data_IF_100292534225
#
_entry.id   IF_100292534225
#
_cell.length_a   1.000
_cell.length_b   1.000
_cell.length_c   1.000
_cell.angle_alpha   90.00
_cell.angle_beta   90.00
_cell.angle_gamma   90.00
#
_symmetry.space_group_name_H-M   'P 1'
#
loop_
_entity.id
_entity.type
_entity.pdbx_description
1 polymer ?
#
# COMPACT_ATOMS: atom_id res chain seq x y z
N UNK A 1 1.59 47.74 -31.87
CA UNK A 1 2.28 47.24 -32.89
C UNK A 1 2.19 45.78 -32.98
N UNK A 2 0.99 45.16 -33.53
CA UNK A 2 0.76 43.88 -33.35
C UNK A 2 2.14 42.91 -34.17
N UNK A 3 2.52 41.75 -32.76
CA UNK A 3 3.77 40.83 -33.56
C UNK A 3 3.03 39.52 -34.19
N UNK A 4 1.67 39.74 -35.02
CA UNK A 4 1.33 38.65 -35.93
C UNK A 4 2.07 38.16 -36.89
N UNK A 5 2.50 38.99 -37.68
CA UNK A 5 2.49 39.12 -39.52
C UNK A 5 4.12 38.41 -40.24
N UNK A 6 5.05 38.07 -38.75
CA UNK A 6 5.92 37.56 -39.68
C UNK A 6 6.38 36.77 -40.12
N UNK A 7 5.56 35.31 -39.27
CA UNK A 7 6.26 33.71 -39.03
C UNK A 7 5.93 33.20 -41.08
N UNK A 8 4.62 34.00 -41.23
CA UNK A 8 4.48 33.75 -42.73
C UNK A 8 5.31 33.73 -43.99
N UNK A 9 6.47 34.53 -43.93
CA UNK A 9 7.20 35.16 -44.94
C UNK A 9 8.58 34.23 -44.81
N UNK A 10 9.21 33.58 -43.66
CA UNK A 10 10.16 33.11 -43.86
C UNK A 10 10.56 31.64 -43.72
N UNK A 11 11.35 30.98 -44.35
CA UNK A 11 11.33 29.10 -44.36
C UNK A 11 12.26 28.88 -43.64
N UNK A 12 12.18 27.87 -42.66
CA UNK A 12 13.84 27.62 -42.06
C UNK A 12 14.59 27.06 -43.90
N UNK A 13 15.97 27.45 -43.70
CA UNK A 13 17.00 27.26 -44.67
C UNK A 13 16.70 27.37 -46.54
N UNK A 14 16.10 28.70 -46.44
CA UNK A 14 15.60 29.47 -47.82
C UNK A 14 16.65 30.30 -48.11
N UNK A 15 17.41 29.60 -48.66
CA UNK A 15 19.11 30.18 -49.30
C UNK A 15 18.64 31.71 -50.53
N UNK A 16 17.48 31.64 -50.48
CA UNK A 16 17.11 32.89 -51.38
C UNK A 16 16.77 34.77 -50.68
N UNK A 17 16.11 34.17 -49.43
CA UNK A 17 16.27 35.07 -48.64
C UNK A 17 17.04 35.70 -47.43
N UNK A 18 17.73 34.61 -47.01
CA UNK A 18 18.79 34.54 -45.74
C UNK A 18 19.88 35.17 -45.93
N UNK A 19 20.00 35.86 -44.70
CA UNK A 19 20.89 36.60 -44.36
C UNK A 19 22.29 36.21 -43.55
N UNK A 20 22.11 35.16 -42.51
CA UNK A 20 23.01 34.85 -42.04
C UNK A 20 22.77 33.32 -41.90
N UNK A 21 24.31 32.62 -42.01
CA UNK A 21 23.85 31.16 -41.39
C UNK A 21 25.02 30.81 -40.07
N UNK A 22 24.22 29.76 -39.63
CA UNK A 22 24.30 29.34 -38.25
C UNK A 22 25.21 27.41 -38.25
N UNK A 23 25.77 27.76 -37.85
CA UNK A 23 26.48 26.65 -37.81
C UNK A 23 26.64 25.94 -35.82
N UNK A 24 25.83 24.61 -35.92
CA UNK A 24 26.54 24.02 -34.35
C UNK A 24 27.75 23.25 -34.22
N UNK A 25 29.16 23.39 -34.11
CA UNK A 25 30.49 22.78 -34.20
C UNK A 25 30.42 21.82 -33.32
N UNK A 26 30.35 20.19 -33.65
CA UNK A 26 30.77 19.09 -33.42
C UNK A 26 32.42 19.37 -33.33
N UNK A 27 32.62 18.63 -32.15
CA UNK A 27 34.55 18.31 -32.15
C UNK A 27 34.30 16.82 -33.41
N UNK A 28 35.23 17.66 -34.46
CA UNK A 28 35.75 16.57 -35.03
C UNK A 28 35.00 16.34 -36.35
N UNK A 29 34.24 16.87 -36.77
CA UNK A 29 33.20 16.74 -38.03
C UNK A 29 33.33 17.85 -38.99
N UNK A 30 33.06 18.32 -39.58
CA UNK A 30 32.47 18.64 -40.84
C UNK A 30 31.49 19.78 -40.59
N UNK A 31 31.21 21.05 -40.61
CA UNK A 31 30.57 22.06 -40.15
C UNK A 31 29.22 22.31 -40.77
N UNK A 32 28.39 21.52 -40.65
CA UNK A 32 26.84 21.60 -41.34
C UNK A 32 26.33 23.16 -41.15
N UNK A 33 26.01 24.34 -42.07
CA UNK A 33 25.86 25.48 -42.02
C UNK A 33 23.82 25.54 -42.40
N UNK A 34 23.21 25.95 -41.65
CA UNK A 34 21.84 26.70 -42.00
C UNK A 34 21.31 27.72 -42.00
N UNK A 35 21.00 28.03 -43.43
CA UNK A 35 20.38 29.14 -43.59
C UNK A 35 19.76 29.77 -43.03
N UNK A 36 19.62 31.15 -42.39
CA UNK A 36 18.54 31.78 -41.05
C UNK A 36 18.78 33.77 -41.58
N UNK A 37 17.28 33.78 -41.01
CA UNK A 37 17.42 35.49 -41.18
C UNK A 37 17.55 36.04 -39.87
N UNK A 38 18.67 36.77 -39.53
CA UNK A 38 18.89 37.68 -38.57
C UNK A 38 17.38 38.26 -37.76
N UNK A 39 16.24 38.62 -38.44
CA UNK A 39 15.17 39.36 -37.86
C UNK A 39 14.70 38.27 -37.12
N UNK A 40 14.42 36.99 -37.32
CA UNK A 40 13.61 35.79 -36.95
C UNK A 40 14.20 35.04 -35.50
N UNK A 41 16.04 35.23 -36.26
CA UNK A 41 17.28 34.84 -34.56
C UNK A 41 17.02 35.77 -33.47
N UNK A 42 17.07 37.17 -33.77
CA UNK A 42 17.20 38.16 -33.15
C UNK A 42 15.70 38.02 -32.35
N UNK A 43 14.75 38.43 -33.11
CA UNK A 43 13.32 38.44 -31.98
C UNK A 43 13.22 37.24 -31.22
N UNK A 44 13.62 36.24 -31.58
CA UNK A 44 13.37 34.98 -30.86
C UNK A 44 14.05 34.30 -29.83
N UNK A 45 15.33 34.66 -29.98
CA UNK A 45 16.33 34.17 -29.12
C UNK A 45 17.07 34.82 -28.75
N UNK A 46 17.96 35.37 -27.21
CA UNK A 46 18.45 36.30 -26.36
C UNK A 46 19.80 36.25 -26.87
N UNK A 47 20.11 35.08 -27.01
CA UNK A 47 21.58 34.64 -27.83
C UNK A 47 21.75 34.98 -29.38
N UNK A 48 21.62 34.86 -29.98
CA UNK A 48 21.17 35.83 -31.10
C UNK A 48 20.99 37.27 -31.29
N UNK A 49 20.23 37.49 -30.39
CA UNK A 49 20.14 39.32 -30.55
C UNK A 49 21.18 39.76 -30.16
N UNK A 50 22.07 39.61 -28.84
CA UNK A 50 22.96 39.76 -28.22
C UNK A 50 24.44 39.53 -29.09
N UNK A 51 24.46 38.16 -29.93
CA UNK A 51 25.65 38.37 -30.92
C UNK A 51 25.55 39.12 -31.89
N UNK A 52 24.10 39.20 -32.71
CA UNK A 52 24.07 40.18 -33.77
C UNK A 52 24.33 41.56 -33.19
N UNK A 53 23.87 42.03 -32.13
CA UNK A 53 24.50 43.57 -31.67
C UNK A 53 25.83 44.01 -31.46
N UNK A 54 26.55 42.71 -31.21
CA UNK A 54 27.98 43.07 -30.76
C UNK A 54 29.20 42.78 -31.89
N UNK A 55 28.65 41.79 -32.89
CA UNK A 55 29.13 41.70 -34.24
C UNK A 55 29.18 42.59 -35.45
N UNK A 56 30.25 42.92 -35.72
CA UNK A 56 30.08 43.73 -37.03
C UNK A 56 29.50 43.00 -38.17
N UNK A 57 28.21 42.84 -38.57
CA UNK A 57 28.10 41.96 -39.43
C UNK A 57 28.29 42.27 -41.45
N UNK A 58 30.11 42.74 -41.29
CA UNK A 58 30.86 42.99 -42.35
C UNK A 58 31.72 42.02 -42.70
N UNK A 59 31.60 40.92 -41.69
CA UNK A 59 32.96 39.17 -41.93
C UNK A 59 31.46 38.15 -42.27
N UNK A 60 31.46 37.86 -42.99
CA UNK A 60 30.99 36.47 -43.28
C UNK A 60 29.39 35.92 -42.51
N UNK A 61 28.79 36.68 -42.12
CA UNK A 61 27.72 36.59 -41.91
C UNK A 61 27.43 34.95 -41.17
N UNK A 62 28.13 34.40 -40.18
CA UNK A 62 28.06 33.07 -39.85
C UNK A 62 28.29 32.95 -38.09
N UNK A 63 27.35 32.60 -37.61
CA UNK A 63 27.23 32.28 -36.29
C UNK A 63 27.68 30.79 -35.96
N UNK A 64 28.74 30.76 -34.91
CA UNK A 64 29.39 29.05 -34.67
C UNK A 64 28.92 29.32 -33.19
N UNK A 65 28.36 27.72 -32.98
CA UNK A 65 27.41 27.84 -31.70
C UNK A 65 28.25 26.49 -31.41
N UNK A 66 29.48 26.45 -30.51
CA UNK A 66 29.64 24.83 -29.56
C UNK A 66 28.52 24.20 -29.08
N UNK A 67 28.15 22.82 -29.60
CA UNK A 67 27.41 22.40 -28.68
C UNK A 67 27.78 21.35 -28.43
N UNK A 68 27.33 20.22 -27.07
CA UNK A 68 27.77 18.81 -27.10
C UNK A 68 27.29 17.70 -28.27
N UNK A 69 28.08 16.94 -29.25
CA UNK A 69 27.99 16.13 -29.66
C UNK A 69 26.37 15.26 -29.83
N UNK A 70 26.23 14.78 -28.54
CA UNK A 70 24.86 14.25 -28.08
C UNK A 70 23.38 14.98 -27.65
N UNK A 71 23.60 16.64 -28.18
CA UNK A 71 22.45 17.54 -27.84
C UNK A 71 22.21 17.87 -29.52
N UNK A 72 23.56 17.77 -30.62
CA UNK A 72 23.65 18.25 -31.80
C UNK A 72 22.06 18.41 -32.46
N UNK A 73 21.61 17.41 -32.53
CA UNK A 73 19.86 17.28 -32.86
C UNK A 73 19.24 17.68 -32.42
N UNK A 74 19.05 18.14 -31.13
CA UNK A 74 18.12 18.73 -30.34
C UNK A 74 18.15 20.27 -30.51
N UNK A 75 19.68 20.94 -31.13
CA UNK A 75 19.77 22.37 -31.42
C UNK A 75 19.42 22.52 -32.37
N UNK A 76 19.90 21.93 -33.76
CA UNK A 76 19.08 21.86 -34.83
C UNK A 76 17.32 21.81 -34.80
N UNK A 77 17.06 20.41 -34.35
CA UNK A 77 15.67 20.73 -33.68
C UNK A 77 15.27 22.14 -32.78
N UNK A 78 15.37 23.06 -32.38
CA UNK A 78 14.99 23.71 -31.92
C UNK A 78 15.43 25.22 -32.64
N UNK A 79 16.43 25.39 -33.59
CA UNK A 79 16.60 26.34 -34.41
C UNK A 79 15.05 25.92 -35.49
N UNK A 80 14.95 24.71 -35.81
CA UNK A 80 13.71 24.32 -36.90
C UNK A 80 12.57 25.29 -36.21
N UNK A 81 12.47 25.18 -34.40
CA UNK A 81 11.04 25.64 -33.96
C UNK A 81 11.15 26.83 -34.16
N UNK A 82 11.95 27.46 -34.18
CA UNK A 82 11.73 28.85 -33.95
C UNK A 82 11.36 29.50 -35.46
N UNK A 83 11.12 28.70 -36.07
CA UNK A 83 10.25 28.88 -37.99
C UNK A 83 9.29 28.87 -37.45
N UNK A 84 8.61 27.79 -36.68
CA UNK A 84 7.15 27.44 -37.04
C UNK A 84 5.92 28.44 -36.16
N UNK A 85 5.25 28.26 -36.43
CA UNK A 85 4.01 28.95 -35.94
C UNK A 85 4.02 28.34 -34.05
N UNK A 86 4.27 29.62 -33.62
CA UNK A 86 3.76 29.13 -31.98
C UNK A 86 2.71 28.11 -31.40
N UNK A 87 1.65 28.06 -32.34
CA UNK A 87 0.72 26.70 -32.26
C UNK A 87 1.28 25.77 -32.51
N UNK A 88 2.24 25.73 -33.16
CA UNK A 88 2.64 24.43 -34.34
C UNK A 88 4.04 23.40 -33.47
N UNK A 89 4.87 24.61 -32.79
CA UNK A 89 6.09 23.75 -32.27
C UNK A 89 5.44 22.72 -31.34
N UNK A 90 4.71 22.84 -30.34
CA UNK A 90 4.00 21.65 -29.42
C UNK A 90 3.85 20.03 -30.38
N UNK A 91 3.44 20.62 -31.82
CA UNK A 91 2.55 18.99 -32.14
C UNK A 91 4.51 18.68 -32.95
N UNK A 92 5.66 19.34 -33.33
CA UNK A 92 6.26 19.10 -33.69
C UNK A 92 7.57 18.14 -32.53
N UNK A 93 6.72 17.51 -31.31
CA UNK A 93 7.47 16.98 -30.50
C UNK A 93 7.59 15.62 -30.85
N UNK A 94 8.09 14.56 -30.54
CA UNK A 94 7.66 13.26 -30.77
C UNK A 94 8.07 12.06 -30.03
N UNK A 95 8.98 12.84 -28.35
CA UNK A 95 9.17 11.93 -27.52
C UNK A 95 8.95 12.98 -26.49
N UNK A 96 9.28 12.62 -24.92
CA UNK A 96 9.69 13.24 -23.94
C UNK A 96 11.01 13.49 -23.59
N UNK A 97 11.91 12.44 -24.23
CA UNK A 97 13.81 12.90 -24.61
C UNK A 97 14.06 13.83 -25.67
N UNK A 98 12.97 13.97 -26.69
CA UNK A 98 13.39 15.19 -27.72
C UNK A 98 13.23 16.20 -27.23
N UNK A 99 11.99 16.62 -26.22
CA UNK A 99 11.47 17.73 -26.06
C UNK A 99 12.65 18.38 -24.73
N UNK A 100 13.09 17.14 -24.02
CA UNK A 100 13.98 17.84 -22.94
C UNK A 100 15.67 17.87 -23.57
N UNK A 101 15.37 17.50 -24.66
CA UNK A 101 16.73 17.86 -25.00
C UNK A 101 16.64 19.49 -25.96
N UNK A 102 15.54 19.85 -26.33
CA UNK A 102 15.17 21.23 -27.21
C UNK A 102 15.18 21.91 -26.04
N UNK A 103 14.89 21.41 -24.97
CA UNK A 103 14.14 22.41 -23.82
C UNK A 103 15.76 23.32 -23.14
N UNK A 104 16.87 22.03 -23.07
CA UNK A 104 18.53 22.56 -22.83
C UNK A 104 18.96 23.46 -23.49
N UNK A 105 18.44 23.31 -24.81
CA UNK A 105 18.97 23.81 -26.12
C UNK A 105 18.31 25.24 -25.97
N UNK A 106 16.90 25.50 -25.74
CA UNK A 106 16.60 26.51 -26.46
C UNK A 106 16.52 27.74 -24.91
N UNK A 107 16.54 26.88 -23.57
CA UNK A 107 16.88 27.72 -22.42
C UNK A 107 18.49 28.18 -22.59
N UNK A 108 19.19 27.26 -23.01
CA UNK A 108 20.91 27.81 -23.28
C UNK A 108 20.80 29.06 -24.03
N UNK A 109 19.92 29.37 -25.25
CA UNK A 109 20.22 30.41 -26.39
C UNK A 109 19.09 31.18 -26.22
N UNK A 110 18.27 31.05 -24.69
CA UNK A 110 17.81 32.41 -24.53
C UNK A 110 16.29 32.12 -25.57
N UNK A 111 15.79 31.30 -25.84
CA UNK A 111 14.22 31.08 -26.65
C UNK A 111 13.32 31.00 -25.70
N UNK A 112 13.12 31.81 -25.04
CA UNK A 112 11.72 31.92 -24.21
C UNK A 112 10.24 31.08 -24.72
N UNK A 113 9.63 31.04 -25.93
CA UNK A 113 8.85 30.76 -26.69
C UNK A 113 8.66 29.42 -26.61
N UNK A 114 9.78 28.75 -27.45
CA UNK A 114 10.29 27.30 -27.30
C UNK A 114 10.23 26.49 -26.50
N UNK A 115 11.28 27.05 -25.16
CA UNK A 115 11.23 26.72 -24.04
C UNK A 115 9.72 26.54 -23.38
N UNK A 116 9.03 27.67 -23.24
CA UNK A 116 7.44 27.36 -22.77
C UNK A 116 7.32 26.31 -23.68
N UNK A 117 6.82 25.88 -25.01
CA UNK A 117 6.16 25.12 -25.59
C UNK A 117 6.67 23.51 -25.07
N UNK A 118 8.04 23.29 -24.60
CA UNK A 118 8.83 22.23 -24.28
C UNK A 118 8.48 22.13 -23.44
N UNK A 119 8.57 22.68 -22.16
CA UNK A 119 7.57 22.97 -20.52
C UNK A 119 6.04 22.56 -20.77
N UNK A 120 5.40 22.99 -21.63
CA UNK A 120 3.96 22.44 -21.75
C UNK A 120 3.60 21.03 -22.04
N UNK A 121 4.48 20.54 -23.06
CA UNK A 121 4.50 19.32 -23.89
C UNK A 121 5.01 18.02 -22.59
N UNK A 122 6.40 18.59 -21.78
CA UNK A 122 6.67 17.63 -20.62
C UNK A 122 5.62 18.10 -20.02
N UNK A 123 5.12 18.70 -19.62
CA UNK A 123 3.97 18.32 -18.83
C UNK A 123 2.79 17.89 -18.80
N UNK A 124 2.10 18.22 -20.42
CA UNK A 124 1.64 16.87 -20.68
C UNK A 124 1.70 15.43 -21.10
N UNK A 125 2.63 15.11 -21.45
CA UNK A 125 3.11 13.56 -21.74
C UNK A 125 3.12 13.14 -20.55
N UNK A 126 3.33 11.19 -20.85
CA UNK A 126 3.71 10.58 -19.61
C UNK A 126 5.32 10.42 -19.72
N UNK A 127 5.98 10.17 -18.99
CA UNK A 127 7.15 9.77 -18.33
C UNK A 127 7.59 8.81 -17.85
N UNK A 128 9.00 8.07 -18.25
CA UNK A 128 9.60 6.73 -17.47
C UNK A 128 10.54 7.72 -16.35
N UNK A 129 11.15 6.57 -15.67
CA UNK A 129 12.20 7.19 -14.40
C UNK A 129 13.09 7.87 -15.23
N UNK A 130 13.62 7.00 -16.75
CA UNK A 130 14.61 7.74 -16.68
C UNK A 130 14.69 9.23 -17.39
N UNK A 131 13.84 9.22 -17.89
CA UNK A 131 13.00 10.59 -18.28
C UNK A 131 12.85 11.75 -17.03
N UNK A 132 12.49 11.10 -15.98
CA UNK A 132 12.19 11.85 -15.10
C UNK A 132 13.56 12.12 -14.37
N UNK A 133 14.43 11.22 -14.59
CA UNK A 133 15.99 12.33 -13.72
C UNK A 133 16.63 12.82 -14.70
N UNK A 134 16.61 13.06 -16.22
CA UNK A 134 16.78 13.90 -17.35
C UNK A 134 15.79 15.48 -16.71
N UNK A 135 14.31 14.61 -16.82
CA UNK A 135 13.63 16.30 -16.27
C UNK A 135 14.10 17.08 -15.16
N UNK A 136 14.81 16.46 -14.36
CA UNK A 136 15.12 16.63 -12.85
C UNK A 136 15.94 17.83 -12.78
N UNK A 137 16.91 17.25 -13.97
CA UNK A 137 18.34 17.68 -14.38
C UNK A 137 18.13 19.00 -14.82
N UNK A 138 17.19 19.13 -16.08
CA UNK A 138 17.02 20.24 -16.69
C UNK A 138 16.68 21.07 -15.63
N UNK A 139 15.62 20.78 -14.92
CA UNK A 139 14.82 21.89 -14.22
C UNK A 139 15.50 22.63 -13.12
N UNK A 140 16.78 21.87 -12.74
CA UNK A 140 17.41 23.18 -11.70
C UNK A 140 17.93 23.93 -12.35
N UNK A 141 18.26 24.21 -13.94
CA UNK A 141 18.55 25.45 -14.61
C UNK A 141 17.49 26.01 -15.06
N UNK A 142 16.17 25.95 -15.03
CA UNK A 142 15.35 27.03 -15.12
C UNK A 142 14.24 28.07 -14.58
N UNK A 143 14.95 27.97 -13.04
CA UNK A 143 14.44 28.62 -12.04
C UNK A 143 13.03 28.73 -11.53
N UNK A 144 12.32 29.89 -11.92
CA UNK A 144 10.72 30.27 -11.75
C UNK A 144 10.32 29.06 -12.40
N UNK A 145 10.31 28.93 -14.16
CA UNK A 145 9.98 27.91 -15.35
C UNK A 145 9.72 26.45 -14.75
N UNK A 146 10.77 26.27 -13.91
CA UNK A 146 10.71 24.69 -13.41
C UNK A 146 9.87 24.49 -13.05
N UNK A 147 8.44 25.10 -12.10
CA UNK A 147 7.60 24.74 -11.53
C UNK A 147 6.67 23.94 -11.95
N UNK A 148 6.27 24.20 -13.06
CA UNK A 148 5.38 23.24 -13.49
C UNK A 148 5.57 21.63 -14.04
N UNK A 149 7.22 21.91 -14.02
CA UNK A 149 7.88 20.36 -14.54
C UNK A 149 7.30 19.37 -13.06
N UNK A 150 8.15 19.99 -12.24
CA UNK A 150 8.62 19.86 -10.71
C UNK A 150 7.16 19.27 -9.57
N UNK A 151 6.23 20.08 -10.38
CA UNK A 151 4.64 19.90 -9.76
C UNK A 151 4.22 18.41 -9.35
N UNK A 152 4.40 17.75 -10.28
CA UNK A 152 4.28 16.20 -10.50
C UNK A 152 5.25 15.31 -9.71
N UNK A 153 6.52 15.61 -9.32
CA UNK A 153 7.15 15.16 -8.24
C UNK A 153 7.07 15.84 -7.13
N UNK A 154 6.19 16.85 -6.80
CA UNK A 154 6.19 16.96 -5.51
C UNK A 154 5.37 16.08 -4.34
N UNK A 155 6.00 16.50 -3.30
CA UNK A 155 5.68 15.15 -2.39
C UNK A 155 3.84 15.88 -1.65
N UNK A 156 2.82 14.97 -2.31
CA UNK A 156 1.85 15.29 -1.60
C UNK A 156 1.20 16.04 -0.60
N UNK A 157 0.52 16.47 -0.33
CA UNK A 157 0.35 17.16 1.09
C UNK A 157 -0.24 16.00 2.59
N UNK A 158 -0.06 15.80 3.76
CA UNK A 158 -0.74 14.43 4.58
C UNK A 158 -2.19 15.01 4.45
N UNK A 159 -2.89 15.80 4.00
CA UNK A 159 -4.30 15.64 3.88
C UNK A 159 -4.71 14.56 2.50
N UNK A 160 -3.78 15.13 1.49
CA UNK A 160 -4.38 14.74 0.28
C UNK A 160 -3.51 13.18 0.24
N UNK A 161 -2.72 12.89 0.94
CA UNK A 161 -2.35 11.05 1.61
C UNK A 161 -3.51 10.82 2.50
N UNK A 162 -4.22 11.17 3.62
CA UNK A 162 -4.58 10.67 4.40
C UNK A 162 -5.99 10.25 3.33
N UNK A 163 -6.24 11.42 2.46
CA UNK A 163 -7.86 10.92 1.96
C UNK A 163 -7.52 10.15 0.58
N UNK A 164 -6.65 9.88 0.33
CA UNK A 164 -6.28 8.62 -0.61
C UNK A 164 -6.40 7.54 0.02
N UNK A 165 -5.96 7.79 1.31
CA UNK A 165 -5.79 6.14 2.11
C UNK A 165 -6.82 5.93 2.88
N UNK A 166 -7.79 6.80 3.20
CA UNK A 166 -9.33 6.63 3.59
C UNK A 166 -10.25 6.10 2.81
N UNK A 167 -10.49 6.16 1.28
CA UNK A 167 -10.69 6.03 -0.13
C UNK A 167 -10.05 4.55 -0.09
N UNK A 168 -9.05 4.29 -0.01
CA UNK A 168 -8.61 2.81 -0.11
C UNK A 168 -8.69 1.91 1.23
N UNK A 169 -9.23 2.28 2.02
CA UNK A 169 -10.15 1.60 3.34
C UNK A 169 -11.59 1.54 2.94
N UNK A 170 -12.19 2.35 2.29
CA UNK A 170 -13.94 2.07 1.53
C UNK A 170 -14.01 1.00 0.67
N UNK A 171 -13.11 1.25 -0.62
CA UNK A 171 -12.91 0.28 -1.84
C UNK A 171 -12.03 -1.28 -0.90
N UNK A 172 -11.63 -0.96 -0.33
CA UNK A 172 -10.75 -2.47 0.35
C UNK A 172 -12.06 -2.94 1.18
N UNK A 173 -12.48 -2.76 1.96
CA UNK A 173 -13.81 -2.82 2.54
C UNK A 173 -14.97 -2.76 2.20
N UNK A 174 -15.32 -2.77 0.58
CA UNK A 174 -16.75 -2.63 0.30
C UNK A 174 -17.97 -1.48 0.94
N UNK A 175 -16.94 -0.58 1.40
CA UNK A 175 -18.09 0.35 1.85
C UNK A 175 -18.81 1.22 1.09
N UNK A 176 -18.26 1.38 -0.32
CA UNK A 176 -19.00 2.39 -0.74
C UNK A 176 -20.13 2.13 -1.60
N UNK A 177 -21.36 2.68 -1.96
CA UNK A 177 -22.23 1.99 -2.14
C UNK A 177 -23.02 3.25 -3.31
N UNK A 178 -23.44 3.40 -4.43
CA UNK A 178 -22.75 2.16 -5.83
C UNK A 178 -21.75 1.40 -5.59
N UNK A 179 -21.36 0.24 -5.60
CA UNK A 179 -20.16 -0.49 -6.40
C UNK A 179 -19.96 0.03 -8.12
N UNK A 180 -18.69 0.73 -7.59
CA UNK A 180 -17.75 0.52 -9.63
C UNK A 180 -18.25 -1.11 -10.31
N UNK A 181 -18.06 -0.83 -11.99
CA UNK A 181 -18.15 -2.22 -12.37
C UNK A 181 -17.46 -3.11 -11.98
N UNK A 182 -16.17 -2.72 -11.82
CA UNK A 182 -14.59 -3.13 -11.78
C UNK A 182 -14.24 -2.80 -9.88
N UNK A 183 -15.01 -3.23 -9.07
CA UNK A 183 -14.86 -3.13 -7.38
C UNK A 183 -13.76 -4.22 -7.14
N UNK A 184 -13.90 -5.33 -8.04
CA UNK A 184 -13.38 -6.82 -7.22
C UNK A 184 -11.33 -6.13 -7.50
N UNK A 185 -11.33 -5.57 -8.83
CA UNK A 185 -9.89 -5.14 -9.24
C UNK A 185 -9.72 -3.80 -8.18
N UNK A 186 -10.39 -2.88 -8.22
CA UNK A 186 -10.13 -1.64 -6.97
C UNK A 186 -9.76 -2.36 -5.43
N UNK A 187 -10.67 -3.13 -5.88
CA UNK A 187 -10.55 -4.10 -3.70
C UNK A 187 -9.15 -4.58 -3.60
N UNK A 188 -8.87 -5.26 -4.35
CA UNK A 188 -7.62 -6.10 -4.53
C UNK A 188 -6.31 -4.91 -4.46
N UNK A 189 -6.41 -4.32 -5.54
CA UNK A 189 -5.29 -2.89 -5.79
C UNK A 189 -5.40 -2.14 -4.47
N UNK A 190 -6.51 -1.45 -4.10
CA UNK A 190 -6.82 -0.75 -2.63
C UNK A 190 -6.15 -1.70 -1.54
N UNK A 191 -6.05 -3.04 -1.58
CA UNK A 191 -5.23 -4.01 0.10
C UNK A 191 -4.06 -4.04 -0.20
N UNK A 192 -3.46 -4.02 -1.46
CA UNK A 192 -2.23 -4.48 -2.19
C UNK A 192 -1.34 -2.59 -1.69
N UNK A 193 -1.87 -1.58 -1.77
CA UNK A 193 -1.66 -0.19 -2.16
C UNK A 193 -1.41 0.30 -0.28
N UNK A 194 -2.34 -0.19 0.18
CA UNK A 194 -2.71 -0.28 1.88
C UNK A 194 -1.27 -1.15 2.10
N UNK A 195 -0.83 -2.04 2.42
CA UNK A 195 -0.12 -2.86 2.54
C UNK A 195 1.51 -1.86 2.09
N UNK A 196 1.20 -1.75 1.23
CA UNK A 196 2.59 -1.32 0.19
C UNK A 196 3.18 0.53 1.36
N UNK A 197 1.68 1.32 1.20
CA UNK A 197 1.47 2.89 2.09
C UNK A 197 2.22 2.43 3.54
N UNK A 198 2.00 0.98 4.85
CA UNK A 198 2.32 1.24 5.69
C UNK A 198 3.20 0.41 5.83
N UNK A 199 3.86 -0.24 5.14
CA UNK A 199 5.45 -0.39 5.16
C UNK A 199 6.46 -0.19 4.76
N UNK A 200 7.46 0.44 6.00
CA UNK A 200 9.03 1.34 6.12
C UNK A 200 8.69 2.50 5.60
N UNK A 201 7.41 3.47 6.11
CA UNK A 201 7.85 4.84 6.27
C UNK A 201 7.22 5.48 7.39
N UNK A 202 7.99 6.76 7.69
CA UNK A 202 8.09 7.36 9.19
C UNK A 202 6.72 8.52 8.45
N UNK A 203 6.66 8.57 7.22
CA UNK A 203 5.30 9.88 7.07
C UNK A 203 3.57 8.72 7.47
N UNK A 204 4.11 7.51 7.40
CA UNK A 204 2.69 6.62 7.04
C UNK A 204 2.43 6.34 8.79
N UNK A 205 3.26 7.17 9.63
CA UNK A 205 3.10 6.91 11.21
C UNK A 205 2.08 8.57 11.37
N UNK A 206 1.79 9.36 10.99
CA UNK A 206 1.31 10.63 11.11
C UNK A 206 -0.12 10.38 9.96
N UNK A 207 -0.41 9.40 9.06
CA UNK A 207 -1.53 8.96 8.66
C UNK A 207 -2.53 7.85 9.72
N UNK A 208 -1.75 6.76 9.92
CA UNK A 208 -2.52 5.83 10.74
C UNK A 208 -2.81 6.08 12.37
N UNK A 209 -1.98 7.06 12.94
CA UNK A 209 -2.45 7.38 14.22
C UNK A 209 -4.05 8.49 13.90
N UNK A 210 -3.58 8.90 12.55
CA UNK A 210 -5.13 9.64 13.04
C UNK A 210 -6.31 9.12 12.93
N UNK A 211 -7.07 10.01 14.05
CA UNK A 211 -8.51 9.40 14.44
C UNK A 211 -9.92 9.23 13.36
N UNK A 212 -10.10 10.38 12.59
CA UNK A 212 -10.85 9.76 11.41
C UNK A 212 -10.24 8.48 10.49
N UNK A 213 -9.18 8.39 10.35
CA UNK A 213 -8.44 7.09 9.29
C UNK A 213 -9.00 6.01 10.30
N UNK A 214 -8.41 5.99 11.49
CA UNK A 214 -8.85 4.80 12.59
C UNK A 214 -10.48 4.82 12.67
N UNK A 215 -11.27 5.75 12.89
CA UNK A 215 -12.93 5.77 12.63
C UNK A 215 -12.97 5.09 11.40
N UNK A 216 -12.50 5.20 10.00
CA UNK A 216 -13.04 4.48 9.14
C UNK A 216 -12.64 3.07 9.04
N UNK A 217 -11.10 2.57 9.34
CA UNK A 217 -11.31 1.55 9.46
C UNK A 217 -11.48 0.64 10.43
N UNK A 218 -12.27 1.25 11.93
CA UNK A 218 -12.66 0.55 12.65
C UNK A 218 -14.54 0.17 12.13
N UNK A 219 -14.93 0.73 11.08
CA UNK A 219 -16.39 0.76 10.43
C UNK A 219 -16.48 -0.19 9.25
N UNK A 220 -14.94 -0.13 8.52
CA UNK A 220 -14.47 -1.10 7.30
C UNK A 220 -14.83 -2.49 8.14
N UNK A 221 -13.62 -3.01 9.22
CA UNK A 221 -14.09 -4.07 10.04
C UNK A 221 -15.37 -4.20 10.22
N UNK A 222 -16.45 -3.07 10.94
CA UNK A 222 -17.82 -3.88 11.64
C UNK A 222 -18.23 -4.35 10.24
N UNK A 223 -18.56 -3.41 9.00
CA UNK A 223 -18.76 -4.08 7.69
C UNK A 223 -18.15 -5.36 7.08
N UNK A 224 -17.17 -5.80 7.30
CA UNK A 224 -16.64 -7.03 6.84
C UNK A 224 -16.79 -8.14 8.44
N UNK A 225 -16.99 -7.53 9.22
CA UNK A 225 -17.33 -8.59 9.98
C UNK A 225 -19.45 -8.82 9.87
N UNK A 226 -20.05 -7.96 9.50
CA UNK A 226 -21.15 -8.00 9.36
C UNK A 226 -21.87 -8.69 7.93
N UNK A 227 -20.91 -8.58 6.73
CA UNK A 227 -20.97 -9.25 5.42
C UNK A 227 -20.66 -10.70 5.74
N UNK A 228 -19.69 -11.22 6.62
CA UNK A 228 -19.35 -12.38 6.61
C UNK A 228 -20.76 -13.30 7.78
N UNK A 229 -21.40 -12.40 8.32
CA UNK A 229 -22.68 -13.30 9.23
C UNK A 229 -23.79 -13.15 8.01
N UNK A 230 -24.00 -11.93 7.44
CA UNK A 230 -25.14 -12.36 6.33
C UNK A 230 -24.58 -13.50 5.12
N UNK A 231 -23.39 -13.57 4.79
CA UNK A 231 -22.98 -14.88 4.27
C UNK A 231 -23.31 -15.99 4.68
N UNK A 232 -22.96 -16.25 6.09
CA UNK A 232 -23.33 -17.27 7.13
C UNK A 232 -25.13 -17.23 7.38
N UNK A 233 -25.82 -16.63 7.23
CA UNK A 233 -27.04 -16.73 7.43
C UNK A 233 -27.79 -16.84 5.88
N UNK A 234 -26.85 -16.62 4.86
CA UNK A 234 -27.35 -17.66 3.52
C UNK A 234 -27.14 -18.83 3.00
N UNK A 235 -25.92 -18.93 3.45
CA UNK A 235 -25.28 -20.22 3.64
C UNK A 235 -25.64 -21.42 3.54
N UNK A 236 -26.99 -21.85 4.05
CA UNK A 236 -28.07 -23.25 3.93
C UNK A 236 -28.42 -23.23 2.84
N UNK A 237 -29.30 -21.86 2.35
CA UNK A 237 -29.65 -21.76 0.79
C UNK A 237 -28.95 -22.05 -0.22
N UNK A 238 -27.58 -21.27 0.26
CA UNK A 238 -26.97 -21.12 -1.43
C UNK A 238 -26.10 -22.08 -1.17
N UNK A 239 -25.72 -23.12 -0.07
CA UNK A 239 -25.32 -24.84 -0.13
C UNK A 239 -26.35 -25.88 -1.00
N UNK A 240 -27.08 -25.39 -1.01
CA UNK A 240 -28.03 -26.38 -1.62
C UNK A 240 -28.24 -26.28 -2.91
N UNK A 241 -28.01 -24.90 -3.32
CA UNK A 241 -27.87 -24.39 -4.84
C UNK A 241 -26.46 -25.00 -5.49
N UNK A 242 -25.36 -24.23 -4.38
CA UNK A 242 -24.10 -24.39 -5.79
C UNK A 242 -22.76 -24.28 -4.41
N UNK A 243 -22.84 -25.81 -3.37
CA UNK A 243 -21.84 -25.80 -2.97
C UNK A 243 -20.19 -25.12 -2.30
N UNK A 244 -19.75 -25.07 -3.74
CA UNK A 244 -18.47 -24.61 -3.99
C UNK A 244 -18.74 -22.93 -4.36
N UNK A 245 -20.29 -21.97 -4.20
CA UNK A 245 -19.83 -20.73 -4.74
C UNK A 245 -19.97 -20.32 -3.31
N UNK A 246 -20.81 -21.40 -1.91
CA UNK A 246 -21.55 -20.73 -0.88
C UNK A 246 -20.22 -21.02 -0.28
N UNK A 247 -19.51 -22.40 -0.30
CA UNK A 247 -18.08 -21.85 0.31
C UNK A 247 -17.27 -20.94 0.11
N UNK A 248 -16.83 -20.79 -1.76
CA UNK A 248 -15.89 -19.64 -1.68
C UNK A 248 -16.09 -18.22 -1.13
N UNK A 249 -17.55 -17.71 -0.92
CA UNK A 249 -18.32 -16.69 -0.63
C UNK A 249 -17.46 -16.12 0.90
N UNK A 250 -17.90 -17.32 1.98
CA UNK A 250 -17.38 -17.23 3.44
C UNK A 250 -15.65 -17.64 3.08
N UNK A 251 -15.26 -18.05 2.06
CA UNK A 251 -13.49 -18.19 1.97
C UNK A 251 -13.01 -16.56 1.96
N UNK A 252 -13.50 -15.75 0.29
CA UNK A 252 -13.50 -14.40 0.66
C UNK A 252 -13.79 -13.43 2.01
N UNK A 253 -14.65 -13.93 2.43
CA UNK A 253 -15.21 -13.26 3.54
C UNK A 253 -13.94 -13.21 4.16
N UNK A 254 -13.98 -14.18 4.77
CA UNK A 254 -12.68 -14.49 5.66
C UNK A 254 -11.17 -13.69 5.53
N UNK A 255 -10.78 -13.96 4.25
CA UNK A 255 -10.06 -13.31 3.85
C UNK A 255 -10.04 -11.76 3.89
N UNK A 256 -11.25 -11.37 3.59
CA UNK A 256 -10.96 -9.80 3.33
C UNK A 256 -10.74 -9.73 5.61
N UNK A 257 -11.34 -9.87 6.09
CA UNK A 257 -11.20 -10.05 7.70
C UNK A 257 -9.53 -10.10 8.00
N UNK A 258 -9.19 -10.92 7.20
CA UNK A 258 -7.62 -11.87 7.79
C UNK A 258 -6.67 -10.61 7.21
N UNK A 259 -7.12 -10.15 5.86
CA UNK A 259 -6.40 -8.91 5.48
C UNK A 259 -6.93 -7.57 6.16
N UNK A 260 -7.62 -6.79 6.92
CA UNK A 260 -8.30 -6.12 7.66
C UNK A 260 -7.24 -6.37 9.13
N UNK A 261 -7.16 -7.46 9.43
CA UNK A 261 -6.95 -7.98 10.82
C UNK A 261 -5.01 -7.53 10.44
N UNK A 262 -4.49 -8.14 9.38
CA UNK A 262 -3.13 -7.90 9.22
C UNK A 262 -2.74 -6.15 9.41
N UNK A 263 -3.83 -5.07 9.10
CA UNK A 263 -4.06 -3.45 9.07
C UNK A 263 -3.70 -3.38 10.70
N UNK A 264 -4.82 -3.73 10.95
CA UNK A 264 -5.17 -3.49 12.45
C UNK A 264 -4.14 -3.98 13.32
N UNK A 265 -3.22 -4.83 12.96
CA UNK A 265 -2.10 -4.96 13.91
C UNK A 265 -0.96 -4.02 13.99
N UNK A 266 -0.24 -3.65 12.70
CA UNK A 266 0.59 -2.61 12.56
C UNK A 266 -0.12 -0.80 12.82
N UNK A 267 -1.40 -1.06 12.67
CA UNK A 267 -1.87 0.36 13.49
C UNK A 267 -2.77 0.39 14.70
N UNK A 268 -2.04 -0.35 15.64
CA UNK A 268 -2.35 -0.82 16.73
C UNK A 268 -3.68 -1.10 17.41
N UNK A 269 -4.91 -1.66 16.51
CA UNK A 269 -6.34 -1.58 16.84
C UNK A 269 -6.53 -3.11 16.84
N UNK A 270 -5.88 -3.60 17.06
CA UNK A 270 -6.08 -5.31 16.99
C UNK A 270 -7.21 -5.77 18.33
N UNK A 271 -7.55 -4.87 19.31
CA UNK A 271 -8.69 -4.61 20.22
C UNK A 271 -9.45 -4.37 19.91
N UNK A 272 -10.20 -4.06 18.42
CA UNK A 272 -11.54 -3.65 18.06
C UNK A 272 -11.93 -5.08 17.46
N UNK A 273 -10.81 -5.17 16.61
CA UNK A 273 -10.53 -6.74 15.89
C UNK A 273 -11.49 -7.98 17.12
N UNK A 274 -10.21 -7.86 18.10
CA UNK A 274 -10.85 -9.27 19.19
C UNK A 274 -12.01 -9.04 19.76
N UNK A 275 -12.66 -7.64 19.69
CA UNK A 275 -14.09 -7.12 20.46
C UNK A 275 -14.63 -7.92 19.70
N UNK A 276 -14.71 -7.61 18.44
CA UNK A 276 -15.72 -7.76 17.24
C UNK A 276 -15.65 -9.59 16.82
N UNK A 277 -14.69 -9.86 16.88
CA UNK A 277 -14.90 -11.10 16.84
C UNK A 277 -15.32 -12.10 17.66
N UNK A 278 -15.00 -11.76 19.26
CA UNK A 278 -15.97 -12.47 20.13
C UNK A 278 -17.03 -12.31 20.05
N UNK A 279 -17.54 -11.15 19.25
CA UNK A 279 -19.19 -10.86 19.69
C UNK A 279 -19.99 -12.07 18.81
N UNK A 280 -19.44 -11.77 17.36
CA UNK A 280 -19.98 -12.90 16.57
C UNK A 280 -19.61 -14.57 16.25
N UNK A 281 -18.65 -14.50 17.57
CA UNK A 281 -18.15 -15.97 17.32
C UNK A 281 -19.17 -16.98 17.52
N UNK A 282 -20.41 -16.97 18.95
CA UNK A 282 -21.13 -17.37 18.52
C UNK A 282 -22.22 -17.89 17.35
N UNK A 283 -22.23 -16.97 16.84
CA UNK A 283 -23.11 -17.18 15.96
C UNK A 283 -21.91 -17.92 14.45
N UNK A 284 -21.30 -17.61 14.31
CA UNK A 284 -20.42 -18.01 13.09
C UNK A 284 -19.78 -19.89 14.00
N UNK A 285 -20.42 -20.34 15.11
CA UNK A 285 -18.89 -21.52 15.13
C UNK A 285 -20.86 -22.68 14.89
N UNK A 286 -22.23 -21.69 15.39
CA UNK A 286 -23.58 -22.33 15.18
C UNK A 286 -24.04 -22.58 14.26
N UNK A 287 -23.32 -21.67 12.87
CA UNK A 287 -24.00 -22.26 11.52
C UNK A 287 -22.80 -22.81 11.21
N UNK A 288 -21.24 -23.01 10.93
CA UNK A 288 -20.36 -23.94 10.64
C UNK A 288 -20.21 -25.07 11.26
N UNK A 289 -20.72 -25.43 12.62
CA UNK A 289 -20.88 -26.95 13.57
C UNK A 289 -22.43 -27.08 12.77
N UNK A 290 -23.10 -26.75 12.22
CA UNK A 290 -24.29 -27.75 11.68
C UNK A 290 -24.01 -29.05 11.40
N UNK A 291 -24.18 -30.13 11.41
CA UNK A 291 -24.76 -31.28 11.03
C UNK A 291 -24.74 -31.51 9.35
N UNK A 292 -25.15 -30.52 8.87
CA UNK A 292 -24.91 -30.48 7.40
C UNK A 292 -23.60 -30.40 6.52
N UNK A 293 -22.66 -29.75 7.46
CA UNK A 293 -21.68 -29.67 7.14
C UNK A 293 -20.85 -30.65 7.82
N UNK A 294 -21.15 -31.46 8.60
CA UNK A 294 -20.22 -32.49 9.19
C UNK A 294 -18.87 -32.53 8.62
N UNK A 295 -18.84 -32.80 6.95
CA UNK A 295 -18.02 -33.69 6.29
C UNK A 295 -17.44 -32.55 4.97
N UNK A 296 -18.18 -31.16 5.36
CA UNK A 296 -17.81 -30.14 4.21
C UNK A 296 -17.05 -28.88 4.78
N UNK A 297 -17.08 -28.08 4.04
CA UNK A 297 -16.15 -26.79 4.43
C UNK A 297 -15.11 -26.91 4.93
N UNK A 298 -14.03 -27.16 4.52
CA UNK A 298 -12.99 -28.13 5.09
C UNK A 298 -11.73 -26.76 4.88
N UNK A 299 -11.83 -26.08 3.72
CA UNK A 299 -11.41 -25.08 3.79
C UNK A 299 -11.72 -23.50 4.49
N UNK A 300 -13.00 -23.33 4.56
CA UNK A 300 -13.51 -22.70 5.55
C UNK A 300 -13.07 -22.98 7.23
N UNK A 301 -13.28 -24.17 7.40
CA UNK A 301 -13.08 -24.49 9.10
C UNK A 301 -11.32 -24.56 9.16
N UNK A 302 -10.37 -24.49 8.39
CA UNK A 302 -9.16 -24.56 8.22
C UNK A 302 -8.66 -22.75 8.61
N UNK A 303 -9.61 -21.92 7.63
CA UNK A 303 -9.24 -20.26 7.56
C UNK A 303 -9.91 -19.87 8.91
N UNK A 304 -10.96 -20.36 9.25
CA UNK A 304 -11.62 -19.97 10.90
C UNK A 304 -10.77 -19.81 11.94
N UNK A 305 -10.35 -21.35 12.28
CA UNK A 305 -8.81 -21.07 12.88
C UNK A 305 -7.56 -20.33 13.03
N UNK A 306 -7.12 -20.18 11.46
CA UNK A 306 -6.34 -18.82 11.02
C UNK A 306 -6.56 -17.98 11.93
N UNK A 307 -8.05 -17.27 11.36
CA UNK A 307 -8.22 -15.64 11.75
C UNK A 307 -8.49 -15.85 13.34
N UNK A 308 -9.12 -16.83 13.80
CA UNK A 308 -9.11 -16.94 15.36
C UNK A 308 -7.64 -16.83 15.70
N UNK A 309 -6.81 -18.09 15.50
CA UNK A 309 -5.35 -17.64 15.64
C UNK A 309 -4.98 -16.10 15.99
N UNK A 310 -4.89 -15.27 14.88
CA UNK A 310 -4.37 -13.87 15.25
C UNK A 310 -5.27 -13.34 16.52
N UNK A 311 -6.19 -13.72 16.67
CA UNK A 311 -7.08 -13.23 17.89
C UNK A 311 -6.48 -14.03 19.36
N UNK A 312 -6.30 -14.90 19.18
CA UNK A 312 -5.33 -15.80 20.20
C UNK A 312 -4.45 -15.38 20.48
N UNK A 313 -3.64 -15.34 19.19
CA UNK A 313 -1.95 -14.29 19.68
C UNK A 313 -1.69 -13.00 20.30
N UNK A 314 -2.72 -12.26 19.66
CA UNK A 314 -2.83 -10.85 20.33
C UNK A 314 -3.52 -10.75 21.86
N UNK A 315 -4.70 -11.38 22.10
CA UNK A 315 -4.79 -11.94 23.80
C UNK A 315 -4.00 -12.46 24.48
N UNK A 316 -3.16 -13.81 23.60
CA UNK A 316 -2.19 -14.48 24.61
C UNK A 316 -0.93 -13.76 25.32
N UNK A 317 -0.60 -13.34 24.23
CA UNK A 317 1.15 -12.82 24.14
C UNK A 317 0.57 -11.26 24.53
N UNK A 318 -0.92 -10.46 25.27
CA UNK A 318 -0.93 -9.32 26.05
C UNK A 318 -0.96 -8.18 24.87
N UNK A 319 -0.97 -8.43 23.38
CA UNK A 319 -1.15 -6.80 22.73
C UNK A 319 -2.20 -6.40 23.06
N UNK A 320 -3.53 -7.38 23.33
CA UNK A 320 -5.09 -7.21 23.53
C UNK A 320 -4.83 -7.35 24.59
N UNK A 321 -5.65 -6.68 26.41
CA UNK A 321 -5.75 -6.63 27.46
C UNK A 321 -7.37 -7.16 27.26
N UNK A 322 -7.88 -8.31 27.64
CA UNK A 322 -9.60 -8.55 28.15
C UNK A 322 -9.74 -8.43 29.38
N UNK A 323 -10.93 -8.45 29.58
CA UNK A 323 -11.39 -9.25 31.20
C UNK A 323 -11.15 -10.66 31.19
N UNK A 324 -11.04 -11.37 32.42
CA UNK A 324 -10.83 -12.16 32.52
C UNK A 324 -12.08 -13.34 32.23
N UNK A 325 -13.54 -12.66 32.43
CA UNK A 325 -14.31 -13.45 32.03
C UNK A 325 -14.83 -13.94 30.48
N UNK A 326 -14.08 -12.40 29.60
CA UNK A 326 -13.66 -12.68 28.53
C UNK A 326 -13.22 -13.16 27.80
N UNK A 327 -11.88 -13.63 28.05
CA UNK A 327 -10.97 -14.43 27.85
C UNK A 327 -11.47 -16.30 28.33
N UNK A 328 -12.20 -16.25 29.14
CA UNK A 328 -12.68 -17.34 29.94
C UNK A 328 -13.99 -17.90 28.48
N UNK A 329 -14.69 -16.82 28.49
CA UNK A 329 -15.97 -17.23 27.01
C UNK A 329 -14.69 -17.53 26.05
N UNK A 330 -13.80 -16.83 25.55
CA UNK A 330 -13.14 -16.90 24.06
C UNK A 330 -12.65 -18.91 24.04
N UNK A 331 -11.90 -19.09 25.22
CA UNK A 331 -11.38 -20.01 25.55
C UNK A 331 -12.45 -21.24 25.22
N UNK A 332 -13.41 -21.18 25.89
CA UNK A 332 -15.00 -22.40 26.29
C UNK A 332 -15.77 -22.46 24.46
N UNK A 333 -15.23 -20.94 24.26
CA UNK A 333 -16.45 -20.78 22.53
C UNK A 333 -15.22 -21.70 21.56
N UNK A 334 -13.83 -21.28 21.49
CA UNK A 334 -13.38 -21.70 20.55
C UNK A 334 -12.67 -23.03 20.75
N UNK A 335 -11.90 -23.16 21.71
CA UNK A 335 -11.39 -24.41 22.53
C UNK A 335 -11.56 -25.55 21.56
N UNK A 336 -13.27 -25.91 21.56
CA UNK A 336 -13.84 -27.29 21.30
C UNK A 336 -13.18 -27.54 20.04
N UNK A 337 -13.97 -26.15 19.44
CA UNK A 337 -14.07 -26.22 18.09
C UNK A 337 -11.88 -26.51 16.95
N UNK A 338 -11.71 -25.85 17.69
CA UNK A 338 -9.60 -26.03 17.41
C UNK A 338 -9.76 -27.63 17.62
N UNK A 339 -9.88 -28.38 18.66
CA UNK A 339 -9.83 -29.48 18.89
C UNK A 339 -10.68 -30.74 18.19
N UNK A 340 -11.76 -30.34 17.66
CA UNK A 340 -12.56 -31.30 16.71
C UNK A 340 -11.56 -31.04 15.39
N UNK A 341 -11.85 -30.36 15.04
CA UNK A 341 -11.50 -29.40 13.83
C UNK A 341 -9.73 -30.05 13.16
N UNK A 342 -8.95 -29.68 14.02
CA UNK A 342 -7.97 -30.34 13.65
C UNK A 342 -7.31 -32.01 13.66
N UNK A 343 -8.49 -32.45 14.77
CA UNK A 343 -8.68 -34.12 14.93
C UNK A 343 -8.85 -34.52 13.12
N UNK A 344 -10.07 -34.07 12.93
CA UNK A 344 -10.68 -34.22 11.48
C UNK A 344 -9.70 -34.32 10.68
N UNK A 345 -9.07 -32.97 10.38
CA UNK A 345 -7.99 -32.21 9.36
C UNK A 345 -7.44 -33.47 9.30
N UNK A 346 -6.48 -33.86 10.49
CA UNK A 346 -5.05 -35.09 10.33
C UNK A 346 -5.86 -36.14 10.21
N UNK A 347 -7.02 -36.73 10.36
CA UNK A 347 -7.48 -38.10 10.14
C UNK A 347 -7.75 -37.69 8.74
N UNK A 348 -7.95 -37.14 7.88
CA UNK A 348 -8.46 -36.71 6.08
C UNK A 348 -6.93 -36.79 5.79
N UNK A 349 -5.92 -36.07 6.20
CA UNK A 349 -4.82 -36.06 6.10
C UNK A 349 -4.08 -37.14 5.34
N UNK A 350 -4.67 -37.99 5.24
CA UNK A 350 -4.21 -39.98 5.23
C UNK A 350 -4.12 -39.93 3.48
N UNK A 351 -4.69 -39.00 2.51
CA UNK A 351 -4.98 -38.64 1.19
C UNK A 351 -3.76 -37.31 0.76
N UNK A 352 -3.04 -37.61 -0.43
CA UNK A 352 -1.62 -36.86 -0.58
C UNK A 352 -2.19 -35.25 -0.90
N UNK A 353 -3.77 -35.06 -0.83
CA UNK A 353 -4.12 -33.31 -1.49
C UNK A 353 -4.90 -33.25 -0.55
N UNK A 354 -4.80 -33.54 0.67
CA UNK A 354 -5.42 -33.25 1.96
C UNK A 354 -5.28 -31.51 2.51
N UNK A 355 -5.93 -30.77 2.86
CA UNK A 355 -5.66 -29.48 3.34
C UNK A 355 -4.99 -29.34 4.88
N UNK A 356 -4.43 -29.11 5.03
CA UNK A 356 -3.53 -29.43 6.58
C UNK A 356 -3.62 -27.99 6.89
N UNK A 357 -3.25 -27.62 8.26
CA UNK A 357 -2.91 -27.15 8.93
C UNK A 357 -1.58 -26.62 9.03
N UNK A 358 -0.54 -25.41 8.58
CA UNK A 358 0.91 -25.13 9.17
C UNK A 358 1.39 -25.40 10.11
N UNK A 359 2.45 -26.07 10.42
CA UNK A 359 2.96 -26.58 11.90
C UNK A 359 3.42 -25.43 12.90
N UNK A 360 3.82 -24.19 11.68
CA UNK A 360 3.89 -22.99 12.65
C UNK A 360 2.88 -22.19 13.06
N UNK A 361 2.00 -22.26 12.15
CA UNK A 361 0.74 -21.35 12.79
C UNK A 361 -0.05 -22.26 13.75
N UNK A 362 -0.22 -23.80 13.97
CA UNK A 362 -0.57 -24.99 15.10
C UNK A 362 0.07 -24.21 16.17
N UNK A 363 1.88 -23.99 16.09
CA UNK A 363 2.39 -23.84 17.60
C UNK A 363 2.41 -22.39 18.12
N UNK A 364 2.29 -21.92 17.16
CA UNK A 364 1.56 -20.09 17.75
C UNK A 364 0.05 -20.07 18.53
N UNK A 365 -0.94 -20.77 17.98
CA UNK A 365 -1.95 -21.27 18.78
C UNK A 365 -2.01 -21.97 19.43
N UNK A 366 -1.24 -23.04 19.76
CA UNK A 366 -1.03 -23.71 21.19
C UNK A 366 -0.45 -23.36 21.81
N UNK A 367 0.89 -22.16 21.88
CA UNK A 367 1.47 -21.10 22.86
C UNK A 367 1.00 -19.92 22.88
N UNK A 368 -0.42 -19.04 22.18
CA UNK A 368 -1.20 -18.47 22.75
C UNK A 368 -2.17 -19.03 23.71
N UNK A 369 -3.18 -19.74 23.46
CA UNK A 369 -4.06 -20.84 24.59
C UNK A 369 -3.24 -21.06 25.53
N UNK A 370 -2.20 -21.46 25.78
CA UNK A 370 -1.03 -21.95 26.83
C UNK A 370 -0.91 -20.49 27.84
N UNK A 371 -0.69 -19.39 27.21
CA UNK A 371 -0.56 -18.37 27.70
C UNK A 371 -1.74 -17.83 28.51
N UNK A 372 -2.63 -17.45 27.93
CA UNK A 372 -3.85 -17.02 27.60
C UNK A 372 -4.65 -17.72 29.50
N UNK A 373 -4.67 -19.06 29.29
CA UNK A 373 -5.07 -20.34 30.36
C UNK A 373 -3.40 -19.63 31.33
N UNK A 374 -2.69 -19.47 31.19
CA UNK A 374 -2.09 -19.20 32.72
C UNK A 374 -2.02 -17.68 33.31
N UNK A 375 -2.82 -17.16 32.48
CA UNK A 375 -3.14 -15.32 32.72
C UNK A 375 -4.71 -15.62 33.46
N UNK A 376 -5.18 -17.04 33.74
CA UNK A 376 -6.68 -16.85 33.62
C UNK A 376 -6.51 -17.28 35.51
N UNK A 377 -7.55 -16.60 35.88
CA UNK A 377 -7.67 -17.23 37.95
C UNK A 377 -7.88 -18.49 37.92
N UNK A 378 -6.71 -18.83 38.70
CA UNK A 378 -6.68 -20.15 39.37
C UNK A 378 -8.17 -21.33 39.28
N UNK A 379 -8.96 -20.81 39.77
CA UNK A 379 -10.31 -21.95 39.16
C UNK A 379 -10.72 -22.08 37.95
N UNK A 380 -10.74 -20.89 37.28
CA UNK A 380 -10.88 -21.19 35.87
C UNK A 380 -9.74 -21.72 35.08
N UNK A 381 -8.59 -21.47 35.42
CA UNK A 381 -7.85 -22.52 35.08
C UNK A 381 -7.58 -23.96 35.58
N UNK A 382 -8.21 -24.48 36.19
CA UNK A 382 -8.48 -25.70 36.93
C UNK A 382 -9.86 -26.29 36.02
N UNK A 383 -11.31 -25.48 35.62
CA UNK A 383 -11.86 -25.95 34.79
C UNK A 383 -11.57 -26.30 33.52
N UNK A 384 -10.56 -25.62 32.91
CA UNK A 384 -10.75 -25.53 31.38
C UNK A 384 -9.53 -26.95 31.57
N UNK A 385 -8.79 -26.86 32.56
CA UNK A 385 -7.26 -27.54 32.41
C UNK A 385 -8.57 -29.27 32.80
N UNK A 386 -9.14 -29.42 33.45
CA UNK A 386 -10.46 -30.19 33.73
C UNK A 386 -11.16 -30.93 32.59
N UNK A 387 -11.33 -30.05 31.98
CA UNK A 387 -12.18 -30.14 30.65
C UNK A 387 -11.59 -31.04 29.49
N UNK A 388 -9.91 -30.14 29.57
CA UNK A 388 -9.01 -30.93 28.49
C UNK A 388 -8.80 -32.03 28.63
N UNK A 389 -7.98 -32.45 30.03
CA UNK A 389 -7.94 -33.77 30.04
C UNK A 389 -8.88 -35.13 30.31
N UNK A 390 -9.82 -34.53 30.17
CA UNK A 390 -11.11 -35.78 29.93
C UNK A 390 -11.11 -35.97 28.63
N UNK A 391 -11.06 -34.63 27.77
CA UNK A 391 -10.57 -35.32 26.43
C UNK A 391 -9.38 -35.60 25.65
N UNK A 392 -8.36 -35.62 26.65
CA UNK A 392 -6.78 -35.72 26.50
C UNK A 392 -6.66 -36.99 25.72
N UNK A 393 -7.80 -38.09 25.63
CA UNK A 393 -7.34 -39.37 24.79
C UNK A 393 -7.72 -39.24 23.68
N UNK A 394 -8.41 -38.30 23.19
CA UNK A 394 -9.49 -37.88 22.00
C UNK A 394 -8.77 -36.68 20.90
N UNK A 395 -7.90 -35.97 21.97
CA UNK A 395 -7.70 -34.66 21.34
C UNK A 395 -6.08 -34.70 21.42
N UNK A 396 -5.11 -34.59 20.97
CA UNK A 396 -3.34 -34.28 21.10
C UNK A 396 -3.16 -32.74 20.66
N UNK A 397 -4.10 -32.05 20.39
CA UNK A 397 -3.65 -30.90 19.99
C UNK A 397 -5.09 -29.50 20.76
N UNK A 398 -4.55 -28.67 21.13
CA UNK A 398 -4.10 -28.41 21.90
C UNK A 398 -3.10 -28.91 22.88
N UNK A 399 -1.96 -29.17 22.86
CA UNK A 399 -1.04 -29.76 24.11
C UNK A 399 -1.09 -28.33 25.01
N UNK A 400 -1.83 -28.81 26.48
CA UNK A 400 -1.90 -27.80 27.46
C UNK A 400 -0.97 -28.48 28.55
N UNK A 401 -0.44 -29.26 28.70
CA UNK A 401 0.42 -29.90 29.62
C UNK A 401 1.61 -29.01 30.50
N UNK A 402 2.04 -27.84 29.80
CA UNK A 402 2.60 -26.74 30.00
C UNK A 402 2.10 -26.26 31.69
N UNK A 403 0.91 -25.91 30.74
CA UNK A 403 -0.01 -24.82 31.41
C UNK A 403 -0.75 -25.53 32.59
N UNK A 404 -0.82 -26.84 33.04
CA UNK A 404 -1.18 -27.99 33.91
C UNK A 404 0.08 -27.96 34.95
N UNK A 405 1.31 -28.37 34.76
CA UNK A 405 2.54 -28.23 35.23
C UNK A 405 2.43 -27.23 36.32
N UNK A 406 2.34 -25.63 35.40
CA UNK A 406 2.15 -24.91 36.10
C UNK A 406 1.16 -24.63 36.91
N UNK A 407 0.03 -24.70 36.41
CA UNK A 407 -1.11 -24.63 37.81
C UNK A 407 -0.87 -25.66 38.69
N UNK A 408 -0.39 -26.55 38.53
CA UNK A 408 -0.07 -27.88 39.39
C UNK A 408 0.89 -27.01 40.67
N UNK A 409 2.16 -26.82 39.85
CA UNK A 409 3.23 -26.09 40.72
C UNK A 409 2.27 -25.15 41.78
N UNK A 410 1.89 -23.82 41.19
CA UNK A 410 1.24 -22.60 41.76
C UNK A 410 0.16 -22.87 42.40
N UNK A 411 -0.87 -23.86 42.57
CA UNK A 411 -1.80 -24.27 43.42
C UNK A 411 -1.14 -24.86 44.87
N UNK A 412 -0.24 -26.03 44.71
CA UNK A 412 0.29 -26.02 45.55
C UNK A 412 1.08 -25.56 46.85
N UNK A 413 2.00 -24.56 45.60
CA UNK A 413 2.66 -22.98 46.41
C UNK A 413 1.53 -22.16 47.18
N UNK A 414 0.58 -21.68 46.38
CA UNK A 414 -0.18 -21.07 47.08
C UNK A 414 -0.98 -22.03 48.45
N UNK A 415 -1.07 -22.85 48.53
CA UNK A 415 -1.98 -24.01 49.51
C UNK A 415 -0.49 -23.95 50.73
N UNK A 416 1.06 -23.34 50.35
CA UNK A 416 2.09 -23.68 51.61
C UNK A 416 2.22 -22.63 51.88
N UNK A 417 1.41 -21.54 50.96
CA UNK A 417 1.98 -19.92 51.65
C UNK A 417 0.49 -19.22 52.55
N UNK A 418 -0.57 -20.15 52.17
CA UNK A 418 -1.47 -19.79 52.77
C UNK A 418 -1.59 -20.82 54.44
N UNK A 419 -1.04 -22.11 54.66
CA UNK A 419 -0.86 -22.83 56.03
C UNK A 419 0.01 -21.80 56.78
N UNK A 420 1.41 -21.13 56.16
CA UNK A 420 2.46 -21.23 56.60
C UNK A 420 2.25 -19.41 56.93
N UNK A 421 1.15 -18.47 56.65
CA UNK A 421 1.04 -17.18 56.91
C UNK A 421 -0.64 -17.47 58.09
N UNK A 422 -1.20 -18.53 58.14
CA UNK A 422 -2.21 -18.54 59.57
C UNK A 422 -1.42 -19.26 60.10
N UNK A 423 -0.18 -20.04 60.57
CA UNK A 423 0.62 -20.33 61.57
C UNK A 423 1.34 -19.46 62.04
N UNK A 424 1.65 -18.30 60.88
CA UNK A 424 2.67 -16.58 61.92
C UNK A 424 1.71 -15.91 61.94
N UNK A 425 0.43 -15.84 61.82
CA UNK A 425 -0.57 -15.02 62.74
C UNK A 425 -1.28 -15.02 63.68
N UNK A 426 -0.77 -16.33 64.13
CA UNK A 426 -1.45 -16.89 65.71
C UNK A 426 0.04 -16.20 67.01
N UNK A 427 1.18 -15.49 66.71
CA UNK A 427 1.47 -14.68 67.76
C UNK A 427 1.18 -13.44 68.11
N UNK A 428 0.38 -13.36 68.95
CA UNK A 428 -0.18 -11.66 69.76
C UNK A 428 1.38 -11.59 70.50
N UNK A 429 1.58 -10.60 71.16
CA UNK A 429 2.83 -9.99 71.99
C UNK A 429 3.80 -10.16 71.71
N UNK A 430 4.86 -9.49 71.64
CA UNK A 430 5.18 -8.08 72.11
C UNK A 430 6.36 -8.60 72.84
N UNK A 431 7.58 -8.19 73.45
CA UNK A 431 8.42 -7.49 74.40
C UNK A 431 10.02 -6.95 73.35
N UNK A 432 10.21 -5.63 73.60
CA UNK A 432 11.34 -4.92 73.70
C UNK A 432 12.59 -5.30 71.99
#
# INVERSE_FOLDING_TARGET
MEPAKLVEVYKFDDHSTSDVRVCFKLIDEQPEWFSCHSSVLSQNSKYFADWLGQNDVSSNNCIEIECPRVEYDHYVKMLKSIYLPRESVIDSFDSVKSAVGVLRASHSLGCEFVTKSCIQYIEAASWDEKEEEEIIEVAQTLGSDAVSLLARLQAPSADAVKNVFISAIRFATCMEAPFPPFLDDLKTSAQEQIDFMIHDDDDTALVTTDEDVKSVVREGLRKLLSALRTVLDLLSTEFDESPHQAEQRILCSLADIDWITSLLGKIEMMHDFVSGWLEISDHVLSVVQDKKYTSDLWAVKAKLIEVTGKALDAVGYGSVVLPSSSRVRFLKTWLPYIQMTKRLLDENSKDETSLQMDSDSCQNIESAIVSMVLALPSDDQADILSEWMKKAEQFRYPDLTEAFEVWCYRSKTAKRRLVGGLNGASNPTVSL
#
